data_IF_828628118794
#
_entry.id   IF_828628118794
#
_cell.length_a   1.000
_cell.length_b   1.000
_cell.length_c   1.000
_cell.angle_alpha   90.00
_cell.angle_beta   90.00
_cell.angle_gamma   90.00
#
_symmetry.space_group_name_H-M   'P 1'
#
loop_
_entity.id
_entity.type
_entity.pdbx_description
1 polymer ?
#
# COMPACT_ATOMS: atom_id res chain seq x y z
N UNK A 1 8.37 9.68 27.24
CA UNK A 1 8.32 9.07 27.13
C UNK A 1 8.40 7.95 26.39
N UNK A 2 8.19 8.18 27.22
CA UNK A 2 8.60 7.35 26.81
C UNK A 2 8.35 6.51 26.33
N UNK A 3 8.74 5.84 26.34
CA UNK A 3 8.22 4.95 26.63
C UNK A 3 8.88 3.90 26.12
N UNK A 4 8.88 3.67 26.78
CA UNK A 4 9.01 2.99 26.15
C UNK A 4 8.50 2.44 26.14
N UNK A 5 9.03 1.96 26.15
CA UNK A 5 9.30 0.96 26.08
C UNK A 5 9.55 -0.01 26.49
N UNK A 6 9.97 -0.59 26.67
CA UNK A 6 9.80 -1.42 26.47
C UNK A 6 9.92 -2.12 26.48
N UNK A 7 9.98 -2.62 26.98
CA UNK A 7 10.26 -3.22 27.24
C UNK A 7 10.27 -3.69 26.77
N UNK A 8 10.64 -4.12 27.31
CA UNK A 8 10.94 -5.32 26.94
C UNK A 8 10.95 -5.90 26.87
N UNK A 9 11.31 -6.67 27.20
CA UNK A 9 11.44 -7.40 26.86
C UNK A 9 11.79 -8.36 27.05
N UNK A 10 11.74 -9.01 27.52
CA UNK A 10 11.38 -9.75 27.43
C UNK A 10 11.49 -10.74 27.13
N UNK A 11 11.94 -10.85 27.43
CA UNK A 11 12.13 -11.94 27.13
C UNK A 11 12.43 -13.07 26.84
N UNK A 12 12.64 -13.28 26.79
CA UNK A 12 12.39 -14.28 26.44
C UNK A 12 12.08 -15.06 25.97
N UNK A 13 12.43 -15.69 25.82
CA UNK A 13 12.05 -16.43 25.01
C UNK A 13 12.20 -17.36 24.22
N UNK A 14 12.47 -18.16 24.12
CA UNK A 14 13.65 -18.94 23.05
C UNK A 14 12.22 -20.01 22.41
N UNK A 15 12.25 -19.52 21.41
CA UNK A 15 11.00 -20.14 20.62
C UNK A 15 12.13 -20.38 19.36
N UNK A 16 11.79 -21.89 18.49
CA UNK A 16 12.69 -22.40 16.98
C UNK A 16 12.40 -21.04 16.46
N UNK A 17 11.15 -20.89 16.21
CA UNK A 17 10.14 -20.17 15.37
C UNK A 17 10.10 -18.55 16.01
N UNK A 18 11.11 -17.92 15.33
CA UNK A 18 10.50 -16.06 15.85
C UNK A 18 9.64 -15.81 15.00
N UNK A 19 9.02 -14.98 15.41
CA UNK A 19 7.81 -14.05 14.98
C UNK A 19 8.38 -13.43 14.12
N UNK A 20 7.45 -12.90 13.18
CA UNK A 20 7.82 -12.12 12.07
C UNK A 20 7.90 -10.47 13.09
N UNK A 21 9.12 -10.01 12.34
CA UNK A 21 9.52 -8.48 12.57
C UNK A 21 8.07 -7.58 12.85
N UNK A 22 8.09 -6.81 13.52
CA UNK A 22 6.54 -5.48 13.45
C UNK A 22 6.96 -5.07 11.95
N UNK A 23 7.95 -4.49 11.92
CA UNK A 23 8.58 -3.89 10.53
C UNK A 23 7.80 -4.51 9.26
N UNK A 24 7.35 -6.01 8.70
CA UNK A 24 6.37 -6.29 8.36
C UNK A 24 5.35 -6.80 8.43
N UNK A 25 4.97 -6.92 9.79
CA UNK A 25 3.18 -6.85 9.84
C UNK A 25 2.89 -5.08 9.60
N UNK A 26 3.42 -4.16 10.18
CA UNK A 26 3.40 -3.05 9.22
C UNK A 26 3.48 -2.64 8.20
N UNK A 27 4.37 -3.24 7.33
CA UNK A 27 3.89 -2.96 5.88
C UNK A 27 3.24 -3.73 5.25
N UNK A 28 2.57 -4.88 5.86
CA UNK A 28 1.52 -5.50 5.56
C UNK A 28 0.07 -4.74 5.60
N UNK A 29 -0.04 -3.99 6.69
CA UNK A 29 -1.13 -2.92 6.88
C UNK A 29 -0.95 -1.53 5.90
N UNK A 30 0.58 -0.99 5.71
CA UNK A 30 0.75 0.03 4.73
C UNK A 30 0.43 -0.43 3.19
N UNK A 31 0.58 -1.43 2.83
CA UNK A 31 0.47 -2.04 1.26
C UNK A 31 -1.34 -2.35 1.07
N UNK A 32 -2.39 -2.74 2.42
CA UNK A 32 -3.50 -2.47 2.28
C UNK A 32 -4.26 -0.76 1.69
N UNK A 33 -3.37 -0.01 2.73
CA UNK A 33 -3.55 1.06 2.81
C UNK A 33 -3.04 1.74 1.58
N UNK A 34 -2.25 1.64 0.98
CA UNK A 34 -1.63 2.30 -0.04
C UNK A 34 -2.40 2.08 -1.65
N UNK A 35 -2.84 0.51 -1.86
CA UNK A 35 -4.03 -0.17 -2.83
C UNK A 35 -5.14 0.21 -2.40
N UNK A 36 -6.11 1.15 -1.69
CA UNK A 36 -6.95 1.65 -1.19
C UNK A 36 -7.20 3.27 -1.54
N UNK A 37 -5.66 3.20 -1.06
CA UNK A 37 -5.89 4.85 -1.19
C UNK A 37 -5.40 5.12 -2.95
N UNK A 38 -4.91 4.31 -3.85
CA UNK A 38 -4.86 4.55 -4.98
C UNK A 38 -6.21 4.44 -5.91
N UNK A 39 -7.14 3.61 -5.22
CA UNK A 39 -8.03 3.30 -6.09
C UNK A 39 -9.28 4.56 -5.72
N UNK A 40 -8.88 5.32 -4.78
CA UNK A 40 -9.67 6.80 -4.53
C UNK A 40 -8.70 7.88 -5.55
N UNK A 41 -7.65 7.55 -5.43
CA UNK A 41 -7.48 8.87 -6.61
C UNK A 41 -7.77 8.58 -8.03
N UNK A 42 -7.69 6.52 -8.32
CA UNK A 42 -8.01 7.04 -9.84
C UNK A 42 -9.62 7.07 -9.45
N UNK A 43 -10.39 6.57 -8.56
CA UNK A 43 -11.96 7.41 -9.02
C UNK A 43 -11.67 9.54 -9.44
N UNK A 44 -11.16 9.69 -8.40
CA UNK A 44 -10.75 11.51 -8.50
C UNK A 44 -10.14 11.68 -9.81
N UNK A 45 -9.71 10.86 -10.56
CA UNK A 45 -8.80 11.02 -11.92
C UNK A 45 -9.62 11.14 -12.81
N UNK A 46 -10.73 10.52 -12.75
CA UNK A 46 -11.47 10.00 -14.02
C UNK A 46 -13.04 10.39 -13.86
N UNK A 47 -12.95 11.23 -12.62
CA UNK A 47 -13.78 12.16 -12.35
C UNK A 47 -13.50 13.63 -13.14
N UNK A 48 -12.03 13.93 -12.18
CA UNK A 48 -11.97 15.47 -13.59
C UNK A 48 -11.13 15.43 -14.27
N UNK A 49 -11.06 14.05 -15.38
CA UNK A 49 -10.67 13.76 -16.52
C UNK A 49 -11.69 14.31 -17.56
N UNK A 50 -12.87 13.66 -17.15
CA UNK A 50 -14.64 14.03 -17.70
C UNK A 50 -14.44 15.42 -17.72
N UNK A 51 -14.43 16.63 -16.15
CA UNK A 51 -14.56 17.82 -16.16
C UNK A 51 -13.45 18.41 -17.37
N UNK A 52 -12.37 17.71 -17.19
CA UNK A 52 -11.38 18.83 -18.22
C UNK A 52 -12.21 18.65 -19.82
N UNK A 53 -12.38 17.43 -20.05
CA UNK A 53 -13.17 16.80 -21.49
C UNK A 53 -14.50 17.56 -21.89
N UNK A 54 -14.81 18.12 -20.79
CA UNK A 54 -16.47 18.61 -20.70
C UNK A 54 -16.35 20.33 -20.83
N UNK A 55 -15.04 20.59 -20.56
CA UNK A 55 -14.76 21.72 -20.04
C UNK A 55 -13.61 22.40 -22.00
N UNK A 56 -13.63 21.36 -22.89
CA UNK A 56 -12.92 21.31 -24.00
C UNK A 56 -11.65 20.83 -24.21
N UNK A 57 -10.96 20.65 -22.74
CA UNK A 57 -9.37 20.29 -22.41
C UNK A 57 -9.20 18.90 -23.10
N UNK A 58 -9.14 18.34 -24.19
CA UNK A 58 -9.26 17.33 -24.34
C UNK A 58 -7.22 16.92 -23.85
N UNK A 59 -6.50 17.49 -24.06
CA UNK A 59 -5.17 17.17 -24.04
C UNK A 59 -4.97 16.98 -22.70
N UNK A 60 -5.45 17.96 -21.30
CA UNK A 60 -5.76 17.92 -20.48
C UNK A 60 -6.24 16.22 -19.24
N UNK A 61 -7.44 16.32 -20.24
CA UNK A 61 -8.27 14.49 -19.94
C UNK A 61 -7.03 13.78 -20.49
N UNK A 62 -6.79 13.55 -21.12
CA UNK A 62 -5.65 12.59 -21.68
C UNK A 62 -4.44 12.70 -20.69
N UNK A 63 -3.75 13.37 -20.17
CA UNK A 63 -2.53 13.14 -19.58
C UNK A 63 -2.88 12.55 -18.12
N UNK A 64 -4.36 13.25 -17.40
CA UNK A 64 -5.00 12.41 -16.24
C UNK A 64 -5.20 11.51 -16.38
N UNK A 65 -5.83 10.41 -18.00
CA UNK A 65 -6.29 9.08 -18.15
C UNK A 65 -4.80 8.43 -17.61
N UNK A 66 -3.55 9.30 -18.49
CA UNK A 66 -2.43 8.64 -18.54
C UNK A 66 -1.86 8.01 -17.27
N UNK A 67 -2.24 9.17 -15.91
CA UNK A 67 -2.14 9.28 -14.44
C UNK A 67 -3.11 7.90 -13.76
N UNK A 68 -4.05 7.74 -14.71
CA UNK A 68 -4.33 6.51 -14.26
C UNK A 68 -4.41 5.14 -14.52
N UNK A 69 -3.37 5.52 -15.26
CA UNK A 69 -2.63 3.84 -16.10
C UNK A 69 -1.39 3.58 -14.97
N UNK A 70 -0.61 4.93 -14.68
CA UNK A 70 0.60 4.92 -13.95
C UNK A 70 0.47 4.44 -12.64
N UNK A 71 -0.74 4.67 -12.38
CA UNK A 71 -1.40 4.45 -10.68
C UNK A 71 -1.62 3.35 -10.84
N UNK A 72 -2.42 2.42 -11.69
CA UNK A 72 -2.61 0.85 -12.44
C UNK A 72 -1.34 -0.31 -12.24
N UNK A 73 -0.46 0.63 -12.47
CA UNK A 73 0.91 -0.35 -12.54
C UNK A 73 1.53 -0.08 -11.03
N UNK A 74 1.54 1.37 -10.61
CA UNK A 74 1.92 1.16 -8.92
C UNK A 74 1.06 -0.13 -8.21
N UNK A 75 -0.42 0.39 -8.68
CA UNK A 75 -0.89 -1.02 -7.98
C UNK A 75 -0.96 -2.52 -7.87
N UNK A 76 -0.67 -2.53 -9.19
CA UNK A 76 -0.16 -4.17 -9.70
C UNK A 76 1.37 -4.47 -8.71
N UNK A 77 2.11 -3.76 -8.68
CA UNK A 77 3.49 -3.93 -8.02
C UNK A 77 3.06 -4.29 -6.28
N UNK A 78 2.13 -2.82 -5.74
CA UNK A 78 1.96 -3.32 -4.55
C UNK A 78 1.24 -4.36 -4.26
N UNK A 79 0.57 -4.96 -5.25
CA UNK A 79 -0.66 -6.16 -4.64
C UNK A 79 0.55 -7.32 -4.91
N UNK A 80 1.44 -7.55 -5.62
CA UNK A 80 2.28 -8.61 -5.27
C UNK A 80 3.25 -8.63 -4.71
N UNK A 81 3.05 -7.41 -3.76
CA UNK A 81 4.20 -7.62 -2.75
C UNK A 81 3.50 -8.13 -1.61
N UNK A 82 2.17 -7.37 -1.33
CA UNK A 82 1.04 -7.69 -0.64
C UNK A 82 1.39 -9.72 -0.50
N UNK A 83 1.13 -9.81 -1.72
CA UNK A 83 0.98 -11.26 -2.12
C UNK A 83 2.35 -12.11 -0.88
N UNK A 84 3.41 -11.59 -1.78
CA UNK A 84 4.36 -11.95 -1.93
C UNK A 84 4.73 -11.89 0.12
N UNK A 85 4.52 -10.94 0.61
CA UNK A 85 4.75 -10.47 2.08
C UNK A 85 3.68 -11.97 2.77
N UNK A 86 2.07 -11.85 2.59
CA UNK A 86 1.45 -12.67 2.90
C UNK A 86 1.92 -14.17 2.96
N UNK A 87 2.42 -15.06 2.02
CA UNK A 87 3.23 -16.15 1.86
C UNK A 87 4.04 -16.39 3.19
N UNK A 88 4.99 -15.15 2.91
CA UNK A 88 5.96 -15.29 4.06
C UNK A 88 5.57 -15.31 5.22
N UNK A 89 4.95 -14.65 5.92
CA UNK A 89 4.59 -14.16 6.78
C UNK A 89 3.79 -15.51 7.41
N UNK A 90 3.12 -16.21 6.73
CA UNK A 90 3.27 -17.67 7.13
C UNK A 90 4.09 -18.84 7.80
N UNK A 91 5.36 -18.40 7.15
CA UNK A 91 6.71 -18.94 7.86
C UNK A 91 6.58 -18.71 8.90
N UNK A 92 6.43 -17.57 9.51
CA UNK A 92 6.74 -17.23 11.14
C UNK A 92 5.71 -17.95 12.11
N UNK A 93 6.18 -17.47 13.29
CA UNK A 93 4.81 -18.54 15.02
C UNK A 93 4.43 -17.14 15.18
#
# INVERSE_FOLDING_TARGET
>A
MHDHHNHHGHSHHHHEQPEAPDSLKKLQMMLEHWIEHSDSHEENYREWAAKARDAGEDEIAREVHLAIDGSNEVKKHLQRAKAILAAKLVLYK
#
